data_IF_534661778254
#
_entry.id   IF_534661778254
#
_cell.length_a   1.000
_cell.length_b   1.000
_cell.length_c   1.000
_cell.angle_alpha   90.00
_cell.angle_beta   90.00
_cell.angle_gamma   90.00
#
_symmetry.space_group_name_H-M   'P 1'
#
loop_
_entity.id
_entity.type
_entity.pdbx_description
1 polymer ?
#
# COMPACT_ATOMS: atom_id res chain seq x y z
N UNK A 1 6.30 6.78 0.79
CA UNK A 1 5.51 5.94 2.00
C UNK A 1 5.09 4.63 2.47
N UNK A 2 5.56 4.17 3.37
CA UNK A 2 5.43 2.75 3.50
C UNK A 2 3.60 2.38 3.37
N UNK A 3 3.69 1.11 3.47
CA UNK A 3 1.95 0.59 3.17
C UNK A 3 1.34 0.51 4.19
N UNK A 4 0.37 0.54 4.68
CA UNK A 4 -0.35 0.14 6.23
C UNK A 4 -0.01 -1.40 6.45
N UNK A 5 0.68 -1.15 8.15
CA UNK A 5 0.51 -2.47 8.69
C UNK A 5 -0.83 -2.91 9.47
N UNK A 6 -1.05 -4.39 8.71
CA UNK A 6 -2.01 -4.92 10.07
C UNK A 6 -1.34 -6.00 10.68
N UNK A 7 -1.73 -6.40 12.06
CA UNK A 7 -1.59 -7.36 12.72
C UNK A 7 -3.21 -8.13 13.20
N UNK A 8 -2.49 -9.24 14.19
CA UNK A 8 -3.87 -9.68 14.19
C UNK A 8 -4.50 -9.05 15.69
N UNK A 9 -6.24 -9.58 15.53
CA UNK A 9 -7.31 -9.96 15.00
C UNK A 9 -7.55 -9.74 13.56
N UNK A 10 -8.23 -10.73 13.09
CA UNK A 10 -8.81 -10.27 11.38
C UNK A 10 -9.57 -9.44 11.68
N UNK A 11 -10.40 -8.83 12.55
CA UNK A 11 -11.61 -8.15 12.76
C UNK A 11 -11.13 -6.93 13.99
N UNK A 12 -10.94 -5.72 13.36
CA UNK A 12 -10.85 -4.93 14.81
C UNK A 12 -11.58 -3.87 14.95
N UNK A 13 -12.18 -3.53 15.73
CA UNK A 13 -13.42 -2.46 15.44
C UNK A 13 -14.05 -1.96 14.14
N UNK A 14 -14.61 -3.41 13.74
CA UNK A 14 -15.42 -3.65 12.26
C UNK A 14 -14.43 -3.06 11.14
N UNK A 15 -12.95 -3.48 11.26
CA UNK A 15 -12.09 -2.87 10.11
C UNK A 15 -11.62 -4.41 9.98
N UNK A 16 -11.52 -4.93 9.04
CA UNK A 16 -11.11 -6.18 8.45
C UNK A 16 -9.32 -6.48 7.76
N UNK A 17 -8.94 -6.85 8.06
CA UNK A 17 -7.36 -6.91 7.67
C UNK A 17 -8.22 -7.64 5.62
N UNK A 18 -7.60 -6.67 4.64
CA UNK A 18 -7.26 -6.86 3.52
C UNK A 18 -7.39 -8.43 2.82
N UNK A 19 -8.33 -9.21 2.20
CA UNK A 19 -8.51 -10.33 1.98
C UNK A 19 -6.86 -11.18 1.30
N UNK A 20 -6.01 -10.03 0.42
CA UNK A 20 -5.19 -10.49 -0.38
C UNK A 20 -3.82 -10.51 0.80
N UNK A 21 -3.92 -9.60 2.08
CA UNK A 21 -3.17 -10.31 2.66
C UNK A 21 -2.97 -11.21 3.36
N UNK A 22 -3.96 -12.19 3.41
CA UNK A 22 -4.46 -13.75 3.92
C UNK A 22 -4.37 -14.47 3.52
N UNK A 23 -4.23 -14.32 1.78
CA UNK A 23 -4.38 -14.88 0.28
C UNK A 23 -2.98 -16.19 0.47
N UNK A 24 -1.62 -15.89 0.97
CA UNK A 24 -0.72 -16.26 1.28
C UNK A 24 -0.11 -16.11 0.03
N UNK A 25 -0.35 -15.29 -1.13
CA UNK A 25 -0.09 -15.68 -2.36
C UNK A 25 1.39 -13.95 -2.12
N UNK A 26 2.32 -14.33 -2.23
CA UNK A 26 3.31 -13.12 -1.99
C UNK A 26 3.42 -12.24 -3.12
N UNK A 27 3.12 -12.91 -4.47
CA UNK A 27 3.29 -11.74 -5.21
C UNK A 27 2.13 -11.03 -5.34
N UNK A 28 0.72 -11.27 -5.41
CA UNK A 28 -0.30 -10.37 -5.54
C UNK A 28 0.13 -9.29 -3.78
N UNK A 29 0.12 -9.85 -2.43
CA UNK A 29 0.84 -9.46 -1.41
C UNK A 29 2.16 -8.20 -1.74
N UNK A 30 2.89 -8.17 -2.68
CA UNK A 30 3.60 -7.15 -3.06
C UNK A 30 3.27 -5.67 -4.16
N UNK A 31 2.48 -6.56 -4.87
CA UNK A 31 1.48 -5.59 -5.78
C UNK A 31 0.83 -5.01 -4.72
N UNK A 32 -0.36 -5.67 -4.24
CA UNK A 32 -0.74 -4.37 -3.06
C UNK A 32 -0.57 -3.92 -2.39
N UNK A 33 0.86 -4.19 -1.79
CA UNK A 33 1.76 -3.64 -0.71
C UNK A 33 2.37 -1.90 -1.84
N UNK A 34 2.63 -2.24 -2.78
CA UNK A 34 2.96 -0.80 -3.69
C UNK A 34 2.43 -0.14 -3.95
N UNK A 35 1.51 -0.74 -4.78
CA UNK A 35 -0.32 0.48 -4.84
C UNK A 35 -0.42 0.74 -3.82
N UNK A 36 -0.49 0.36 -2.58
CA UNK A 36 -1.09 1.19 -1.62
C UNK A 36 0.20 2.21 -0.87
N UNK A 37 1.21 2.15 -0.71
CA UNK A 37 2.68 2.80 -0.90
C UNK A 37 2.55 4.08 -1.45
N UNK A 38 2.15 3.81 -3.07
CA UNK A 38 2.11 5.03 -4.22
C UNK A 38 1.18 5.61 -4.11
N UNK A 39 -0.20 4.73 -3.42
CA UNK A 39 -1.64 5.74 -2.94
C UNK A 39 -1.21 6.59 -1.80
N UNK A 40 -0.76 5.93 -0.49
CA UNK A 40 -0.59 7.20 0.02
C UNK A 40 0.53 8.15 -0.33
N UNK A 41 1.35 7.64 -1.10
CA UNK A 41 3.00 8.74 -0.93
C UNK A 41 1.88 10.01 -2.07
N UNK A 42 0.73 9.62 -2.77
CA UNK A 42 0.16 11.04 -3.76
C UNK A 42 -0.83 11.62 -2.67
N UNK A 43 -1.23 10.80 -2.00
CA UNK A 43 -2.31 11.42 -0.94
C UNK A 43 -1.85 12.69 -0.18
N UNK A 44 -0.53 12.07 0.59
CA UNK A 44 -0.06 12.83 1.88
C UNK A 44 1.32 13.73 1.47
N UNK A 45 2.17 13.88 0.36
CA UNK A 45 3.37 14.18 -0.30
C UNK A 45 3.41 14.02 -1.59
N UNK A 46 1.80 14.58 -2.37
CA UNK A 46 1.84 15.31 -3.48
C UNK A 46 4.04 15.37 -4.23
N UNK A 47 4.23 16.55 -3.73
CA UNK A 47 5.82 16.72 -4.08
C UNK A 47 6.60 15.43 -4.31
N UNK A 48 6.49 14.35 -2.89
CA UNK A 48 7.65 13.14 -3.45
C UNK A 48 6.77 12.30 -4.86
N UNK A 49 5.27 12.47 -5.24
CA UNK A 49 4.94 11.32 -6.06
C UNK A 49 5.22 12.46 -7.44
N UNK A 50 5.05 13.54 -7.28
CA UNK A 50 5.48 14.40 -8.35
C UNK A 50 7.20 13.92 -9.30
N UNK A 51 8.01 14.17 -8.45
CA UNK A 51 9.34 14.18 -8.36
C UNK A 51 9.38 12.91 -8.67
N UNK A 52 8.78 11.39 -8.17
CA UNK A 52 8.87 10.15 -8.55
C UNK A 52 8.15 10.12 -10.11
N UNK A 53 7.18 11.02 -10.48
CA UNK A 53 6.81 10.77 -12.02
C UNK A 53 7.94 11.36 -13.09
N UNK A 54 8.32 12.40 -12.80
CA UNK A 54 9.47 13.03 -13.27
C UNK A 54 10.97 11.59 -14.15
N UNK A 55 11.28 11.04 -12.27
CA UNK A 55 11.87 10.62 -12.92
C UNK A 55 11.57 8.80 -13.46
N UNK A 56 10.28 8.61 -13.63
CA UNK A 56 10.17 7.18 -14.46
C UNK A 56 10.06 7.96 -15.86
N UNK A 57 9.49 9.26 -16.32
CA UNK A 57 9.80 9.57 -17.76
C UNK A 57 11.20 9.45 -18.03
N UNK A 58 12.17 9.42 -18.01
CA UNK A 58 13.61 9.75 -18.36
C UNK A 58 14.11 8.43 -18.52
#
# INVERSE_FOLDING_TARGET
LEHPQYTKPQVWEGREIPPVLMSGHHGEIEKWRRAEAERITRERRPDLWTARKASSTK
#
